data_IF_939575459679
#
_entry.id   IF_939575459679
#
_cell.length_a   1.000
_cell.length_b   1.000
_cell.length_c   1.000
_cell.angle_alpha   90.00
_cell.angle_beta   90.00
_cell.angle_gamma   90.00
#
_symmetry.space_group_name_H-M   'P 1'
#
loop_
_entity.id
_entity.type
_entity.pdbx_description
1 polymer ?
#
# COMPACT_ATOMS: atom_id res chain seq x y z
N UNK A 1 30.43 33.50 12.70
CA UNK A 1 28.72 33.95 12.48
C UNK A 1 28.44 32.09 11.14
N UNK A 2 28.36 31.29 12.08
CA UNK A 2 28.60 29.62 11.70
C UNK A 2 27.41 29.08 12.95
N UNK A 3 26.38 28.92 12.75
CA UNK A 3 25.13 28.58 13.52
C UNK A 3 23.79 29.22 13.62
N UNK A 4 22.85 28.88 12.42
CA UNK A 4 21.47 29.16 12.78
C UNK A 4 20.85 28.51 11.37
N UNK A 5 21.24 27.24 11.06
CA UNK A 5 20.37 26.84 10.15
C UNK A 5 20.35 25.00 10.08
N UNK A 6 20.31 24.72 11.30
CA UNK A 6 20.21 23.24 11.88
C UNK A 6 18.55 22.78 12.45
N UNK A 7 17.63 23.91 12.52
CA UNK A 7 16.51 23.46 12.65
C UNK A 7 15.38 23.57 11.72
N UNK A 8 15.58 23.19 10.56
CA UNK A 8 14.48 22.44 9.90
C UNK A 8 14.70 21.19 9.39
N UNK A 9 14.45 20.12 10.07
CA UNK A 9 14.93 18.65 9.98
C UNK A 9 13.93 18.69 8.77
N UNK A 10 14.47 17.92 7.47
CA UNK A 10 13.09 18.07 6.25
C UNK A 10 12.55 16.55 6.79
N UNK A 11 11.48 17.28 7.11
CA UNK A 11 10.26 16.41 7.99
C UNK A 11 9.66 15.43 6.77
N UNK A 12 9.59 16.16 5.41
CA UNK A 12 8.83 15.43 4.02
C UNK A 12 9.50 13.71 3.64
N UNK A 13 10.96 13.35 4.02
CA UNK A 13 10.79 11.94 4.65
C UNK A 13 10.35 11.01 5.36
N UNK A 14 10.37 11.52 6.50
CA UNK A 14 9.38 10.88 7.40
C UNK A 14 8.11 11.33 7.24
N UNK A 15 7.07 12.19 6.76
CA UNK A 15 5.77 12.06 6.35
C UNK A 15 5.34 10.74 5.62
N UNK A 16 6.12 10.82 4.46
CA UNK A 16 6.51 9.71 3.46
C UNK A 16 6.43 8.20 3.65
N UNK A 17 7.56 8.54 4.45
CA UNK A 17 7.97 6.47 5.09
C UNK A 17 6.38 6.43 5.98
N UNK A 18 6.23 7.39 7.09
CA UNK A 18 5.08 7.21 8.00
C UNK A 18 3.46 6.48 7.01
N UNK A 19 3.13 7.30 5.81
CA UNK A 19 2.01 7.47 5.12
C UNK A 19 2.20 6.17 4.13
N UNK A 20 3.24 5.62 3.71
CA UNK A 20 3.75 4.62 3.17
C UNK A 20 3.54 3.45 3.89
N UNK A 21 4.20 3.53 5.59
CA UNK A 21 3.47 2.43 6.57
C UNK A 21 2.79 2.26 6.59
N UNK A 22 1.90 3.20 6.60
CA UNK A 22 0.12 3.01 7.12
C UNK A 22 -0.54 2.18 6.36
N UNK A 23 -0.18 2.40 5.01
CA UNK A 23 -0.95 1.57 3.71
C UNK A 23 -0.30 0.33 3.64
N UNK A 24 0.99 0.07 3.82
CA UNK A 24 1.32 -0.99 3.86
C UNK A 24 1.33 -2.25 4.90
N UNK A 25 0.95 -1.47 6.16
CA UNK A 25 1.16 -2.41 7.44
C UNK A 25 0.19 -1.93 8.43
N UNK A 26 -0.35 -0.80 8.38
CA UNK A 26 -1.78 -0.42 9.49
C UNK A 26 -2.84 -0.83 8.71
N UNK A 27 -3.10 -0.28 7.65
CA UNK A 27 -4.06 -0.88 7.08
C UNK A 27 -4.62 -2.45 6.74
N UNK A 28 -3.35 -3.27 6.25
CA UNK A 28 -3.88 -4.49 6.17
C UNK A 28 -3.81 -5.30 7.48
N UNK A 29 -3.18 -4.81 8.62
CA UNK A 29 -3.33 -5.19 9.82
C UNK A 29 -5.12 -4.41 10.57
N UNK A 30 -5.40 -3.75 10.55
CA UNK A 30 -6.84 -3.06 11.05
C UNK A 30 -7.82 -4.02 10.20
N UNK A 31 -7.66 -4.31 8.68
CA UNK A 31 -8.66 -5.12 7.79
C UNK A 31 -8.53 -6.38 8.46
N UNK A 32 -7.28 -7.22 8.84
CA UNK A 32 -7.18 -8.55 9.43
C UNK A 32 -8.26 -8.83 10.71
N UNK A 33 -7.56 -7.65 11.55
CA UNK A 33 -8.90 -7.76 12.89
C UNK A 33 -10.54 -7.46 12.83
N UNK A 34 -10.76 -6.93 11.85
CA UNK A 34 -11.81 -6.33 11.39
C UNK A 34 -12.46 -7.15 9.98
N UNK A 35 -11.97 -7.68 9.23
CA UNK A 35 -12.48 -8.43 8.00
C UNK A 35 -14.10 -9.21 8.32
N UNK A 36 -14.12 -9.38 9.39
CA UNK A 36 -15.08 -10.25 9.66
C UNK A 36 -16.61 -9.28 9.74
N UNK A 37 -16.54 -8.11 9.98
CA UNK A 37 -17.70 -7.31 9.60
C UNK A 37 -18.34 -6.95 8.60
N UNK A 38 -20.02 -7.14 8.68
CA UNK A 38 -20.80 -7.16 7.43
C UNK A 38 -20.18 -5.38 6.99
N UNK A 39 -19.65 -4.64 7.36
CA UNK A 39 -19.43 -3.43 6.80
C UNK A 39 -18.90 -2.96 6.11
N UNK A 40 -17.60 -4.13 6.23
CA UNK A 40 -16.07 -4.40 5.17
C UNK A 40 -16.82 -5.07 3.92
N UNK A 41 -17.87 -5.83 3.79
CA UNK A 41 -18.99 -6.68 2.39
C UNK A 41 -19.53 -5.63 1.86
N UNK A 42 -19.97 -4.65 2.27
CA UNK A 42 -20.47 -3.85 1.59
C UNK A 42 -19.78 -2.69 0.65
N UNK A 43 -19.11 -2.54 0.95
CA UNK A 43 -17.77 -1.68 0.25
C UNK A 43 -16.90 -2.33 -0.48
N UNK A 44 -16.90 -3.70 -0.78
CA UNK A 44 -15.82 -4.49 -1.16
C UNK A 44 -16.13 -4.34 -2.96
N UNK A 45 -15.01 -4.44 -3.07
CA UNK A 45 -15.37 -3.68 -4.90
C UNK A 45 -14.25 -4.87 -5.29
N UNK A 46 -14.55 -5.17 -6.75
CA UNK A 46 -13.87 -6.04 -7.64
C UNK A 46 -12.44 -5.34 -7.41
N UNK A 47 -11.02 -6.68 -7.48
CA UNK A 47 -10.10 -6.01 -7.55
C UNK A 47 -9.65 -4.94 -8.97
N UNK A 48 -9.95 -5.47 -10.34
CA UNK A 48 -10.11 -4.87 -11.27
C UNK A 48 -10.69 -3.59 -11.33
N UNK A 49 -11.16 -2.90 -10.67
CA UNK A 49 -11.75 -1.66 -9.96
C UNK A 49 -10.63 -0.82 -9.27
N UNK A 50 -10.43 -1.63 -7.92
CA UNK A 50 -10.06 -1.09 -6.87
C UNK A 50 -8.67 -0.22 -7.35
N UNK A 51 -7.41 -1.73 -7.91
CA UNK A 51 -6.37 -1.43 -8.19
C UNK A 51 -5.86 -0.15 -9.12
N UNK A 52 -6.67 0.07 -10.29
CA UNK A 52 -6.59 1.34 -10.90
C UNK A 52 -6.92 2.05 -10.24
N UNK A 53 -8.13 2.58 -9.61
CA UNK A 53 -8.10 3.65 -8.39
C UNK A 53 -7.50 3.83 -7.55
N UNK A 54 -6.77 2.66 -6.83
CA UNK A 54 -5.88 3.13 -5.84
C UNK A 54 -4.67 3.73 -6.68
N UNK A 55 -4.33 3.12 -7.65
CA UNK A 55 -3.27 3.64 -8.19
C UNK A 55 -3.15 4.84 -8.61
N UNK A 56 -4.08 5.50 -9.46
CA UNK A 56 -4.44 6.98 -9.52
C UNK A 56 -4.41 8.03 -7.93
N UNK A 57 -5.03 7.24 -7.16
CA UNK A 57 -5.76 8.00 -5.94
C UNK A 57 -4.37 8.09 -5.49
N UNK A 58 -3.66 7.27 -4.90
CA UNK A 58 -1.98 7.52 -4.29
C UNK A 58 -1.17 8.22 -5.18
N UNK A 59 -1.33 8.09 -6.29
CA UNK A 59 -0.30 8.93 -7.11
C UNK A 59 -0.35 10.63 -7.28
N UNK A 60 -1.88 10.99 -7.35
CA UNK A 60 -2.26 11.89 -7.28
C UNK A 60 -1.83 12.73 -5.81
N UNK A 61 -2.03 11.96 -4.91
CA UNK A 61 -1.97 12.08 -3.55
C UNK A 61 -0.13 12.69 -2.94
N UNK A 62 0.36 11.43 -3.79
CA UNK A 62 1.75 11.56 -3.30
C UNK A 62 2.50 12.59 -3.86
N UNK A 63 1.76 13.16 -5.32
CA UNK A 63 2.56 13.71 -6.12
C UNK A 63 1.93 15.47 -5.90
N UNK A 64 1.20 15.69 -5.11
CA UNK A 64 0.31 17.15 -4.87
C UNK A 64 0.77 17.16 -3.34
N UNK A 65 1.16 16.14 -2.34
CA UNK A 65 1.68 16.81 -1.10
C UNK A 65 2.43 17.38 -0.84
N UNK A 66 3.79 17.28 -1.65
CA UNK A 66 4.62 18.33 -1.31
C UNK A 66 4.30 19.64 -1.95
N UNK A 67 3.31 20.17 -2.33
CA UNK A 67 2.68 21.30 -2.87
C UNK A 67 1.79 21.97 -1.59
N UNK A 68 1.40 21.34 -0.70
CA UNK A 68 0.10 21.70 0.11
C UNK A 68 0.81 22.21 1.40
N UNK A 69 0.92 23.29 2.02
CA UNK A 69 1.10 23.78 3.12
C UNK A 69 0.03 23.93 4.32
N UNK A 70 -1.21 23.50 3.77
CA UNK A 70 -2.28 23.35 5.03
C UNK A 70 -2.28 22.39 5.45
N UNK A 71 -2.32 22.24 7.05
CA UNK A 71 -2.39 20.88 7.62
C UNK A 71 -4.27 20.52 7.81
N UNK A 72 -5.07 21.21 7.67
CA UNK A 72 -6.75 20.37 6.89
C UNK A 72 -6.29 19.85 5.67
N UNK A 73 -5.55 20.14 4.92
CA UNK A 73 -5.61 19.42 3.60
C UNK A 73 -4.96 18.64 3.57
N UNK A 74 -4.40 18.45 4.33
CA UNK A 74 -3.15 17.26 4.34
C UNK A 74 -3.61 15.84 5.12
N UNK A 75 -3.80 16.26 5.96
CA UNK A 75 -4.90 15.32 7.27
C UNK A 75 -6.03 14.81 5.73
N UNK A 76 -6.82 15.81 5.45
CA UNK A 76 -8.26 15.19 4.79
C UNK A 76 -7.12 14.48 3.33
N UNK A 77 -6.07 14.54 3.15
CA UNK A 77 -5.86 13.38 1.85
C UNK A 77 -4.79 12.45 2.26
N UNK A 78 -4.29 12.48 3.52
CA UNK A 78 -3.93 11.42 4.41
C UNK A 78 -4.99 10.39 4.71
N UNK A 79 -6.33 11.11 4.90
CA UNK A 79 -7.67 9.94 5.44
C UNK A 79 -7.80 9.35 3.83
N UNK A 80 -8.21 10.34 2.56
CA UNK A 80 -8.37 9.72 1.98
C UNK A 80 -7.99 8.51 1.11
N UNK A 81 -6.10 8.35 1.28
CA UNK A 81 -5.25 7.59 0.77
C UNK A 81 -5.65 6.30 1.89
N UNK A 82 -5.57 6.45 2.73
CA UNK A 82 -6.35 5.17 4.12
C UNK A 82 -7.36 4.89 3.15
N UNK A 83 -8.57 5.74 2.99
CA UNK A 83 -10.13 4.96 2.49
C UNK A 83 -9.13 4.27 1.49
N UNK A 84 -8.75 4.59 0.58
CA UNK A 84 -8.18 3.95 -0.50
C UNK A 84 -7.53 2.93 -0.25
N UNK A 85 -6.64 2.67 0.57
CA UNK A 85 -5.97 2.11 0.94
C UNK A 85 -6.69 0.88 1.58
N UNK A 86 -7.39 0.74 2.15
CA UNK A 86 -8.50 -0.14 2.87
C UNK A 86 -9.19 -0.87 2.00
N UNK A 87 -9.68 -0.06 0.50
CA UNK A 87 -10.00 -0.64 -0.31
C UNK A 87 -9.45 -1.52 -1.14
N UNK A 88 -8.20 -1.07 -1.20
CA UNK A 88 -7.18 -1.48 -2.02
C UNK A 88 -6.61 -3.37 -1.54
N UNK A 89 -6.91 -3.21 0.03
CA UNK A 89 -6.43 -4.30 0.71
C UNK A 89 -7.76 -5.55 0.59
N UNK A 90 -9.03 -5.37 0.29
CA UNK A 90 -10.09 -6.02 0.88
C UNK A 90 -10.35 -7.21 -0.53
N UNK A 91 -9.61 -7.16 -1.52
CA UNK A 91 -9.92 -7.97 -2.24
C UNK A 91 -8.44 -9.27 -1.80
N UNK A 92 -7.89 -8.63 -1.56
CA UNK A 92 -6.34 -9.96 -0.41
C UNK A 92 -7.28 -10.37 0.83
N UNK A 93 -7.75 -9.34 1.89
CA UNK A 93 -7.70 -10.28 2.83
C UNK A 93 -9.57 -10.11 3.60
N UNK A 94 -10.22 -9.34 2.75
CA UNK A 94 -11.72 -9.67 2.93
C UNK A 94 -12.25 -10.61 2.50
N UNK A 95 -13.78 -11.04 2.79
CA UNK A 95 -14.71 -11.97 2.56
C UNK A 95 -15.22 -12.15 1.30
N UNK A 96 -15.68 -10.78 0.76
CA UNK A 96 -16.27 -10.51 -0.23
C UNK A 96 -15.31 -10.57 -1.41
N UNK A 97 -15.40 -10.42 -2.93
CA UNK A 97 -14.83 -10.27 -3.87
C UNK A 97 -12.97 -11.18 -3.57
N UNK A 98 -13.22 -11.24 -2.79
CA UNK A 98 -11.60 -12.43 -2.44
C UNK A 98 -11.15 -12.85 -3.21
N UNK A 99 -9.79 -12.79 -3.73
CA UNK A 99 -8.89 -13.27 -5.04
C UNK A 99 -9.02 -14.54 -4.53
N UNK A 100 -8.60 -15.69 -5.52
CA UNK A 100 -8.25 -16.71 -5.17
C UNK A 100 -6.62 -16.82 -4.99
N UNK A 101 -6.30 -17.07 -4.05
CA UNK A 101 -4.57 -17.39 -3.23
C UNK A 101 -3.61 -16.92 -4.73
N UNK A 102 -3.55 -17.64 -6.06
CA UNK A 102 -2.78 -17.13 -7.04
C UNK A 102 -3.06 -15.64 -7.47
N UNK A 103 -4.31 -15.58 -7.33
CA UNK A 103 -4.89 -14.27 -8.17
C UNK A 103 -4.22 -13.14 -7.37
N UNK A 104 -4.46 -13.43 -5.85
CA UNK A 104 -4.10 -12.41 -4.82
C UNK A 104 -2.24 -12.24 -4.81
N UNK A 105 -1.50 -13.15 -5.13
CA UNK A 105 -0.14 -13.41 -5.37
C UNK A 105 0.11 -12.19 -6.94
N UNK A 106 -0.26 -12.25 -7.64
CA UNK A 106 -0.26 -11.90 -9.26
C UNK A 106 -0.50 -10.45 -8.87
N UNK A 107 -1.92 -10.03 -8.12
CA UNK A 107 -2.68 -8.94 -7.88
C UNK A 107 -1.61 -8.03 -6.64
N UNK A 108 -0.82 -8.54 -5.50
CA UNK A 108 0.34 -7.85 -5.54
C UNK A 108 1.75 -7.51 -5.85
N UNK A 109 2.43 -8.65 -6.69
CA UNK A 109 3.53 -8.53 -7.38
C UNK A 109 2.97 -7.20 -8.76
N UNK A 110 1.78 -6.78 -9.03
CA UNK A 110 1.84 -6.33 -9.98
C UNK A 110 1.65 -4.81 -9.67
N UNK A 111 0.51 -4.88 -7.99
CA UNK A 111 0.69 -3.79 -7.74
C UNK A 111 2.28 -2.96 -6.93
N UNK A 112 3.41 -3.82 -6.90
CA UNK A 112 4.02 -3.18 -5.93
C UNK A 112 4.90 -2.30 -6.85
N UNK A 113 5.20 -2.57 -7.93
CA UNK A 113 6.04 -1.76 -9.36
C UNK A 113 5.12 -0.68 -9.18
N UNK A 114 4.03 -0.68 -9.10
CA UNK A 114 2.90 0.55 -9.70
C UNK A 114 2.98 1.45 -8.93
N UNK A 115 2.76 0.97 -7.55
CA UNK A 115 2.62 2.05 -6.56
C UNK A 115 3.71 2.65 -6.51
N UNK A 116 5.29 2.03 -6.87
CA UNK A 116 6.55 2.50 -6.53
C UNK A 116 6.73 3.77 -7.54
N UNK A 117 5.56 3.72 -8.78
CA UNK A 117 6.34 4.91 -9.87
C UNK A 117 5.65 6.07 -9.48
N UNK A 118 4.99 6.90 -8.27
CA UNK A 118 4.86 8.18 -8.08
C UNK A 118 5.81 8.28 -7.13
N UNK A 119 6.61 7.71 -6.76
CA UNK A 119 7.94 7.56 -5.68
C UNK A 119 8.82 7.97 -6.71
N UNK A 120 9.35 7.10 -7.88
CA UNK A 120 10.40 7.36 -8.83
C UNK A 120 10.11 8.49 -9.68
N UNK A 121 8.58 8.56 -10.01
CA UNK A 121 8.40 10.61 -10.82
C UNK A 121 9.05 11.15 -9.06
N UNK A 122 8.81 11.58 -8.37
CA UNK A 122 9.13 12.10 -7.19
C UNK A 122 10.77 12.53 -6.96
N UNK A 123 11.85 10.91 -7.23
CA UNK A 123 12.69 11.19 -7.22
C UNK A 123 13.30 12.05 -8.36
N UNK A 124 12.55 11.49 -10.06
CA UNK A 124 12.87 12.37 -10.90
C UNK A 124 12.77 13.96 -10.73
N UNK A 125 11.92 14.83 -10.36
CA UNK A 125 11.08 15.86 -9.82
C UNK A 125 12.71 16.60 -8.81
N UNK A 126 13.27 15.80 -8.52
CA UNK A 126 14.20 16.12 -6.83
C UNK A 126 13.66 15.78 -6.13
N UNK A 127 12.87 15.51 -5.66
CA UNK A 127 12.40 15.03 -4.54
C UNK A 127 13.04 13.63 -3.93
N UNK A 128 14.17 13.58 -3.91
CA UNK A 128 14.91 12.17 -3.76
C UNK A 128 14.76 11.43 -2.50
N UNK A 129 14.89 12.05 -1.27
CA UNK A 129 14.98 11.61 0.13
C UNK A 129 13.17 11.52 0.24
N UNK A 130 12.52 11.80 0.30
CA UNK A 130 11.20 11.65 -0.02
C UNK A 130 10.31 10.51 -1.01
N UNK A 131 11.11 10.43 -2.14
CA UNK A 131 10.70 9.43 -3.25
C UNK A 131 10.74 7.73 -2.45
N UNK A 132 12.41 7.86 -2.06
CA UNK A 132 13.58 6.79 -1.43
C UNK A 132 12.68 6.19 0.02
N UNK A 133 12.13 7.22 0.67
CA UNK A 133 11.53 6.91 1.73
C UNK A 133 10.25 6.45 1.59
N UNK A 134 9.24 6.44 0.75
CA UNK A 134 8.31 5.86 0.38
C UNK A 134 8.50 4.28 -0.85
N UNK A 135 9.46 4.44 -1.28
CA UNK A 135 9.91 2.96 -1.65
C UNK A 135 9.91 2.40 -1.05
N UNK A 136 11.00 2.39 0.06
CA UNK A 136 11.48 1.70 1.36
C UNK A 136 10.16 1.15 2.45
N UNK A 137 9.07 2.48 2.67
CA UNK A 137 7.74 1.92 3.19
C UNK A 137 6.95 1.12 2.55
N UNK A 138 7.11 0.99 1.42
CA UNK A 138 5.92 -0.14 0.54
C UNK A 138 6.64 -1.47 0.72
N UNK A 139 8.03 -1.74 1.15
CA UNK A 139 8.32 -3.34 1.12
C UNK A 139 7.69 -4.37 1.27
N UNK A 140 6.78 -3.87 2.90
CA UNK A 140 5.96 -4.94 3.49
C UNK A 140 5.20 -5.35 2.75
N UNK A 141 4.68 -4.53 1.75
CA UNK A 141 3.54 -5.09 0.06
C UNK A 141 4.37 -6.55 -0.44
N UNK A 142 5.43 -6.24 -0.96
CA UNK A 142 6.06 -7.46 -1.48
C UNK A 142 6.64 -8.50 -0.41
N UNK A 143 6.32 -8.53 0.88
CA UNK A 143 6.57 -9.35 1.99
C UNK A 143 5.12 -10.01 1.94
N UNK A 144 4.15 -9.16 1.90
CA UNK A 144 3.04 -10.01 2.14
C UNK A 144 2.68 -10.88 0.39
N UNK A 145 3.28 -10.14 -0.46
CA UNK A 145 3.16 -11.01 -1.73
C UNK A 145 3.87 -12.43 -1.56
N UNK A 146 4.96 -12.39 -1.13
CA UNK A 146 6.14 -13.55 -1.30
C UNK A 146 4.99 -14.18 -0.04
N UNK A 147 4.90 -14.05 1.35
CA UNK A 147 4.49 -14.95 1.98
C UNK A 147 3.07 -15.34 1.36
N UNK A 148 1.82 -14.93 1.09
CA UNK A 148 0.95 -15.63 0.22
C UNK A 148 1.42 -16.94 -0.90
N UNK A 149 2.36 -16.09 -2.12
CA UNK A 149 2.29 -17.26 -2.86
C UNK A 149 3.27 -18.38 -1.97
N UNK A 150 4.55 -18.17 -0.84
CA UNK A 150 5.01 -19.28 -0.49
C UNK A 150 4.33 -20.37 0.16
N UNK A 151 2.50 -19.62 0.97
CA UNK A 151 1.72 -20.64 1.46
C UNK A 151 0.72 -21.24 0.31
N UNK A 152 0.95 -20.83 -0.79
CA UNK A 152 0.01 -21.07 -2.00
C UNK A 152 0.76 -22.72 -2.02
N UNK A 153 1.78 -21.81 -2.70
CA UNK A 153 2.74 -23.53 -3.20
C UNK A 153 2.87 -24.57 -2.35
N UNK A 154 3.53 -24.14 -0.95
CA UNK A 154 3.50 -25.51 -0.07
C UNK A 154 1.83 -25.91 -0.14
N UNK A 155 0.63 -25.61 -0.48
CA UNK A 155 -0.21 -26.25 0.21
C UNK A 155 -0.52 -26.96 -1.16
N UNK A 156 -0.20 -26.60 -2.56
CA UNK A 156 -0.35 -27.48 -3.72
C UNK A 156 0.84 -28.21 -3.70
N UNK A 157 2.01 -28.48 -3.38
CA UNK A 157 2.42 -29.74 -2.94
C UNK A 157 2.03 -30.54 -2.16
N UNK A 158 1.57 -30.18 -0.87
CA UNK A 158 0.74 -31.06 0.13
C UNK A 158 -0.14 -31.82 -0.63
N UNK A 159 -1.23 -31.26 -1.72
CA UNK A 159 -2.37 -31.66 -2.21
C UNK A 159 -2.03 -32.75 -2.99
N UNK A 160 -0.99 -32.55 -3.96
CA UNK A 160 -0.07 -33.36 -4.48
C UNK A 160 0.80 -34.13 -4.30
N UNK A 161 0.72 -34.39 -2.82
CA UNK A 161 1.71 -35.47 -2.18
C UNK A 161 0.08 -36.30 -1.71
N UNK A 162 -0.65 -36.40 -1.34
CA UNK A 162 -1.41 -36.69 -0.58
C UNK A 162 -2.51 -37.28 -2.20
N UNK A 163 -2.05 -37.20 -3.50
CA UNK A 163 -2.88 -37.88 -4.11
C UNK A 163 -2.03 -39.16 -5.27
N UNK A 164 -0.52 -39.03 -4.69
CA UNK A 164 -0.04 -40.31 -5.31
C UNK A 164 -0.02 -41.38 -4.06
N UNK A 165 -0.24 -41.29 -3.03
CA UNK A 165 -0.41 -42.17 -1.75
C UNK A 165 -2.43 -42.92 -1.92
#
# INVERSE_FOLDING_TARGET
MNGMHAHGMDTQPVTMAVSGLLVAVAVPALIHVTRHRAEWQKVALPAAVVLPLFLVLHGVITLTMPLISSLPVHLLLEALLLCGAILFWLPVMGTRHRLSDPARSVYLYLAMPLLDLPAVAMVALGHVAGGLAMIVAMLPIGLAALAITWRWVTAEERLAQAQVE
#
